data_IF_252097255426
#
_entry.id   IF_252097255426
#
_cell.length_a   1.000
_cell.length_b   1.000
_cell.length_c   1.000
_cell.angle_alpha   90.00
_cell.angle_beta   90.00
_cell.angle_gamma   90.00
#
_symmetry.space_group_name_H-M   'P 1'
#
loop_
_entity.id
_entity.type
_entity.pdbx_description
1 polymer ?
#
# COMPACT_ATOMS: atom_id res chain seq x y z
N UNK A 1 -8.28 -16.58 28.02
CA UNK A 1 -7.50 -16.40 26.66
C UNK A 1 -8.16 -15.46 25.55
N UNK A 2 -7.96 -13.98 25.30
CA UNK A 2 -8.52 -13.78 24.31
C UNK A 2 -7.88 -13.96 23.13
N UNK A 3 -8.64 -14.87 22.43
CA UNK A 3 -7.89 -15.22 20.99
C UNK A 3 -7.45 -14.04 19.99
N UNK A 4 -6.37 -13.94 20.03
CA UNK A 4 -5.59 -12.64 19.56
C UNK A 4 -5.51 -12.83 17.45
N UNK A 5 -6.89 -12.38 17.37
CA UNK A 5 -7.00 -12.79 16.05
C UNK A 5 -6.03 -11.76 15.26
N UNK A 6 -5.18 -12.80 13.94
CA UNK A 6 -4.13 -12.59 13.04
C UNK A 6 -3.96 -11.60 12.48
N UNK A 7 -3.24 -11.15 12.17
CA UNK A 7 -3.04 -9.90 10.86
C UNK A 7 -3.87 -10.51 9.82
N UNK A 8 -3.82 -11.44 9.34
CA UNK A 8 -3.78 -12.49 8.10
C UNK A 8 -5.58 -12.95 8.91
N UNK A 9 -6.57 -12.99 9.64
CA UNK A 9 -7.43 -13.40 10.04
C UNK A 9 -8.23 -12.08 9.78
N UNK A 10 -8.01 -11.12 10.92
CA UNK A 10 -8.23 -9.73 10.47
C UNK A 10 -8.93 -9.05 9.05
N UNK A 11 -7.14 -9.64 7.91
CA UNK A 11 -7.74 -8.93 6.46
C UNK A 11 -8.46 -9.55 6.49
N UNK A 12 -8.70 -10.79 5.95
CA UNK A 12 -9.76 -11.92 5.58
C UNK A 12 -11.03 -11.57 5.86
N UNK A 13 -11.11 -11.02 7.21
CA UNK A 13 -12.88 -10.57 7.83
C UNK A 13 -13.16 -9.45 7.21
N UNK A 14 -12.30 -8.36 7.31
CA UNK A 14 -12.60 -7.11 7.25
C UNK A 14 -12.53 -7.02 5.71
N UNK A 15 -11.88 -7.47 4.39
CA UNK A 15 -12.03 -6.96 3.06
C UNK A 15 -13.40 -8.04 2.77
N UNK A 16 -13.75 -9.02 3.20
CA UNK A 16 -14.93 -9.54 3.12
C UNK A 16 -16.41 -8.67 3.51
N UNK A 17 -15.68 -8.39 4.97
CA UNK A 17 -17.26 -6.86 5.78
C UNK A 17 -17.10 -5.84 4.55
N UNK A 18 -16.14 -5.01 4.26
CA UNK A 18 -16.30 -3.71 3.57
C UNK A 18 -16.96 -4.19 2.15
N UNK A 19 -16.77 -5.27 1.88
CA UNK A 19 -17.93 -6.41 0.46
C UNK A 19 -16.72 -5.96 -0.82
N UNK A 20 -15.53 -5.95 -0.85
CA UNK A 20 -14.64 -6.62 -1.48
C UNK A 20 -15.33 -7.41 -2.70
N UNK A 21 -15.57 -8.09 -3.95
CA UNK A 21 -16.16 -8.44 -4.66
C UNK A 21 -15.15 -10.11 -4.84
N UNK A 22 -15.39 -10.84 -4.40
CA UNK A 22 -14.91 -12.11 -4.49
C UNK A 22 -13.88 -12.27 -5.94
N UNK A 23 -14.29 -11.84 -6.84
CA UNK A 23 -13.26 -11.71 -7.92
C UNK A 23 -11.63 -10.93 -7.27
N UNK A 24 -11.67 -9.57 -6.86
CA UNK A 24 -10.72 -8.86 -6.10
C UNK A 24 -10.01 -9.42 -4.92
N UNK A 25 -11.09 -9.70 -3.92
CA UNK A 25 -10.86 -11.03 -2.56
C UNK A 25 -9.67 -11.83 -3.30
N UNK A 26 -9.96 -12.53 -4.20
CA UNK A 26 -8.85 -13.88 -4.42
C UNK A 26 -8.03 -13.31 -4.99
N UNK A 27 -7.35 -12.39 -5.53
CA UNK A 27 -6.36 -11.39 -5.29
C UNK A 27 -5.35 -11.33 -4.44
N UNK A 28 -5.90 -11.42 -3.74
CA UNK A 28 -5.06 -11.05 -1.89
C UNK A 28 -4.06 -12.32 -1.40
N UNK A 29 -3.67 -12.42 -1.15
CA UNK A 29 -2.67 -13.94 -0.87
C UNK A 29 -2.66 -13.07 1.15
N UNK A 30 -3.36 -14.48 1.16
CA UNK A 30 -3.59 -14.18 2.78
C UNK A 30 -2.71 -15.14 3.34
N UNK A 31 -1.33 -14.52 3.60
CA UNK A 31 -0.21 -15.73 4.08
C UNK A 31 0.93 -14.41 5.10
N UNK A 32 1.69 -14.63 5.91
CA UNK A 32 2.36 -13.64 6.32
C UNK A 32 3.34 -12.97 5.76
N UNK A 33 3.46 -11.74 5.56
CA UNK A 33 4.39 -10.82 4.54
C UNK A 33 5.51 -10.48 5.51
N UNK A 34 6.66 -11.70 5.51
CA UNK A 34 7.46 -11.12 6.43
C UNK A 34 8.88 -10.57 4.99
N UNK A 35 9.75 -9.71 6.20
CA UNK A 35 11.30 -9.42 5.46
C UNK A 35 10.87 -8.13 4.99
N UNK A 36 12.20 -7.37 4.33
CA UNK A 36 11.96 -6.36 3.23
C UNK A 36 12.65 -7.04 2.30
N UNK A 37 12.68 -6.65 0.83
CA UNK A 37 11.08 -5.76 0.30
C UNK A 37 10.14 -7.14 0.77
N UNK A 38 8.83 -6.32 0.72
CA UNK A 38 8.11 -7.24 1.12
C UNK A 38 7.44 -8.32 0.23
N UNK A 39 6.68 -9.14 0.61
CA UNK A 39 6.27 -9.86 0.03
C UNK A 39 4.48 -9.84 0.01
N UNK A 40 3.95 -10.37 -1.16
CA UNK A 40 2.23 -10.71 -1.02
C UNK A 40 2.19 -11.20 0.46
N UNK A 41 1.09 -10.40 0.89
CA UNK A 41 0.83 -11.11 2.32
C UNK A 41 0.27 -10.35 3.07
N UNK A 42 -0.19 -10.65 4.53
CA UNK A 42 -0.40 -9.32 5.24
C UNK A 42 0.27 -9.69 6.89
N UNK A 43 0.73 -8.64 7.27
CA UNK A 43 1.48 -8.52 8.36
C UNK A 43 0.50 -7.44 9.69
N UNK A 44 1.14 -7.09 10.74
CA UNK A 44 0.45 -6.18 11.57
C UNK A 44 1.30 -5.05 11.31
N UNK A 45 -0.03 -3.56 10.77
CA UNK A 45 0.93 -2.41 10.40
C UNK A 45 1.01 -1.49 12.00
N UNK A 46 2.24 -1.11 11.72
CA UNK A 46 2.20 0.10 12.63
C UNK A 46 1.02 1.26 12.73
N UNK A 47 1.07 2.11 14.17
CA UNK A 47 0.65 2.93 14.35
C UNK A 47 -1.14 3.32 14.22
N UNK A 48 -1.85 2.86 12.74
CA UNK A 48 -3.15 2.88 12.45
C UNK A 48 -4.00 1.38 12.41
N UNK A 49 -3.23 0.84 12.01
CA UNK A 49 -4.12 -0.29 11.35
C UNK A 49 -4.12 -1.93 11.95
N UNK A 50 -5.14 -2.57 12.29
CA UNK A 50 -5.14 -3.62 13.07
C UNK A 50 -4.29 -4.89 12.15
N UNK A 51 -4.50 -4.42 10.65
CA UNK A 51 -3.87 -4.91 8.98
C UNK A 51 -3.16 -4.56 8.36
N UNK A 52 -2.04 -4.51 7.70
CA UNK A 52 -1.36 -4.16 6.52
C UNK A 52 -1.40 -5.62 5.64
N UNK A 53 -2.27 -5.12 4.47
CA UNK A 53 -1.97 -6.35 2.85
C UNK A 53 -1.21 -5.55 2.12
N UNK A 54 -0.21 -6.96 1.79
CA UNK A 54 0.66 -6.21 0.71
C UNK A 54 0.08 -6.74 -0.55
N UNK A 55 -0.39 -6.45 -1.46
CA UNK A 55 -1.33 -7.16 -2.42
C UNK A 55 -0.39 -6.84 -4.03
N UNK A 56 -0.45 -7.45 -4.77
CA UNK A 56 -0.10 -7.84 -6.34
C UNK A 56 -0.94 -7.57 -7.02
N UNK A 57 -1.54 -6.44 -7.28
CA UNK A 57 -2.91 -5.89 -7.61
C UNK A 57 -3.17 -4.87 -8.92
N UNK A 58 -3.63 -4.78 -9.51
CA UNK A 58 -3.57 -3.58 -10.53
C UNK A 58 -4.93 -2.85 -10.15
N UNK A 59 -4.39 -1.66 -9.03
CA UNK A 59 -5.09 -0.83 -8.13
C UNK A 59 -5.92 -0.01 -8.82
N UNK A 60 -5.63 0.12 -10.31
CA UNK A 60 -6.69 0.84 -11.36
C UNK A 60 -8.11 0.37 -11.54
N UNK A 61 -7.86 -0.92 -11.73
CA UNK A 61 -8.69 -2.16 -12.03
C UNK A 61 -9.49 -2.83 -10.88
N UNK A 62 -8.97 -2.32 -9.48
CA UNK A 62 -9.84 -2.28 -8.06
C UNK A 62 -10.65 -1.23 -7.56
N UNK A 63 -10.25 0.28 -7.84
CA UNK A 63 -10.93 1.30 -8.02
C UNK A 63 -11.77 1.28 -9.17
N UNK A 64 -11.67 0.69 -10.30
CA UNK A 64 -12.99 0.54 -11.70
C UNK A 64 -13.71 0.11 -11.08
N UNK A 65 -13.72 -1.56 -10.11
CA UNK A 65 -14.83 -1.98 -9.69
C UNK A 65 -15.23 -2.21 -8.23
N UNK A 66 -14.28 -1.65 -7.22
CA UNK A 66 -14.96 -1.43 -6.09
C UNK A 66 -13.93 0.16 -5.36
N UNK A 67 -14.17 1.11 -6.03
CA UNK A 67 -13.82 2.76 -5.50
C UNK A 67 -14.83 2.63 -4.16
N UNK A 68 -15.14 2.28 -3.61
CA UNK A 68 -16.33 2.29 -2.79
C UNK A 68 -15.43 1.65 -1.09
N UNK A 69 -14.95 1.09 -1.36
CA UNK A 69 -13.83 0.17 0.01
C UNK A 69 -12.37 0.74 -0.04
N UNK A 70 -12.36 1.98 -0.77
CA UNK A 70 -11.42 2.86 -0.10
C UNK A 70 -11.71 4.17 0.61
N UNK A 71 -11.07 4.21 1.57
CA UNK A 71 -11.49 5.66 2.67
C UNK A 71 -11.22 6.94 1.49
N UNK A 72 -11.35 8.00 2.63
CA UNK A 72 -10.71 9.56 2.40
C UNK A 72 -9.62 9.25 1.68
N UNK A 73 -9.33 10.39 0.77
CA UNK A 73 -7.76 10.10 -0.18
C UNK A 73 -7.83 11.39 -1.20
N UNK A 74 -6.73 12.22 -1.64
CA UNK A 74 -6.91 13.30 -2.16
C UNK A 74 -7.35 13.25 -3.39
N UNK A 75 -7.56 14.61 -3.90
CA UNK A 75 -7.81 15.09 -4.99
C UNK A 75 -6.86 14.20 -6.05
N UNK A 76 -7.09 13.34 -7.06
CA UNK A 76 -6.47 12.51 -8.03
C UNK A 76 -5.56 11.38 -7.91
N UNK A 77 -5.64 11.87 -6.03
CA UNK A 77 -4.44 10.66 -5.54
C UNK A 77 -4.39 8.58 -6.07
N UNK A 78 -5.51 8.39 -6.15
CA UNK A 78 -5.37 6.65 -6.24
C UNK A 78 -5.35 6.59 -7.68
N UNK A 79 -5.65 7.79 -8.77
CA UNK A 79 -6.14 7.65 -9.97
C UNK A 79 -4.32 7.55 -10.22
N UNK A 80 -3.60 8.89 -10.06
CA UNK A 80 -2.31 8.91 -9.94
C UNK A 80 -1.81 7.58 -9.67
N UNK A 81 -1.97 6.84 -8.67
CA UNK A 81 -1.44 5.76 -7.97
C UNK A 81 -1.75 4.51 -8.92
N UNK A 82 -2.58 4.59 -9.56
CA UNK A 82 -3.29 3.17 -10.45
C UNK A 82 -2.12 3.38 -11.59
N UNK A 83 -1.92 4.73 -12.22
CA UNK A 83 -1.28 4.56 -13.14
C UNK A 83 0.17 4.75 -13.29
N UNK A 84 1.00 5.14 -11.90
CA UNK A 84 2.22 4.68 -12.06
C UNK A 84 2.08 3.50 -11.68
N UNK A 85 1.27 2.54 -10.61
CA UNK A 85 1.91 1.26 -10.70
C UNK A 85 1.51 0.13 -12.37
N UNK A 86 0.90 1.03 -13.07
CA UNK A 86 0.58 0.34 -14.29
C UNK A 86 2.24 0.16 -15.28
N UNK A 87 2.56 1.80 -15.00
CA UNK A 87 3.90 2.20 -15.80
C UNK A 87 5.20 1.34 -14.95
N UNK A 88 5.11 1.27 -13.85
CA UNK A 88 6.36 0.68 -13.20
C UNK A 88 6.22 -1.34 -13.25
N UNK A 89 4.91 -1.76 -13.62
CA UNK A 89 4.76 -3.19 -13.97
C UNK A 89 5.30 -3.35 -15.94
N UNK A 90 5.46 -2.59 -16.16
CA UNK A 90 5.49 -2.69 -17.62
C UNK A 90 7.15 -2.15 -17.76
N UNK A 91 7.97 -1.66 -16.81
CA UNK A 91 9.37 -1.13 -16.96
C UNK A 91 10.55 -2.41 -17.07
N UNK A 92 9.99 -3.87 -17.02
CA UNK A 92 10.72 -4.78 -17.61
C UNK A 92 10.89 -5.96 -17.67
N UNK A 93 10.76 -7.15 -17.85
CA UNK A 93 10.33 -8.89 -17.44
C UNK A 93 11.05 -8.62 -15.84
N UNK A 94 9.64 -9.46 -14.99
CA UNK A 94 9.94 -9.62 -13.64
C UNK A 94 10.24 -8.16 -12.76
N UNK A 95 9.29 -7.70 -13.38
CA UNK A 95 9.04 -6.38 -12.53
C UNK A 95 7.75 -6.27 -11.79
N UNK A 96 7.60 -6.50 -10.26
CA UNK A 96 6.66 -6.84 -10.08
C UNK A 96 6.50 -5.69 -8.75
N UNK A 97 4.84 -5.14 -8.88
CA UNK A 97 4.57 -4.48 -7.88
C UNK A 97 3.50 -4.60 -6.85
N UNK A 98 3.46 -3.77 -5.52
CA UNK A 98 2.81 -4.19 -4.73
C UNK A 98 2.53 -3.30 -4.20
N UNK A 99 1.61 -3.23 -3.73
CA UNK A 99 0.67 -2.17 -2.81
C UNK A 99 0.73 -2.69 -1.22
N UNK A 100 1.05 -1.39 -0.11
CA UNK A 100 0.19 -2.00 1.13
C UNK A 100 -1.37 -0.75 1.23
N UNK A 101 -1.74 -1.75 1.43
CA UNK A 101 -3.41 -1.88 1.55
C UNK A 101 -3.61 -1.58 3.47
N UNK A 102 -3.35 -0.81 4.08
CA UNK A 102 -3.98 -0.43 5.40
C UNK A 102 -5.65 -0.85 5.66
N UNK A 103 -5.72 -1.53 6.61
CA UNK A 103 -7.30 -1.69 6.54
C UNK A 103 -7.61 -1.03 8.00
N UNK A 104 -8.11 0.29 8.23
CA UNK A 104 -7.97 1.59 8.97
C UNK A 104 -10.21 1.47 9.72
N UNK A 105 -9.85 1.58 11.03
CA UNK A 105 -11.35 1.37 11.34
C UNK A 105 -11.95 2.71 11.53
N UNK A 106 -13.26 3.07 11.18
CA UNK A 106 -13.97 4.40 11.50
C UNK A 106 -13.46 5.08 12.48
N UNK A 107 -13.19 4.92 13.66
CA UNK A 107 -12.67 5.42 14.36
C UNK A 107 -11.56 6.35 14.65
N UNK A 108 -10.32 5.59 13.85
CA UNK A 108 -9.46 6.39 12.96
C UNK A 108 -9.28 7.37 11.99
N UNK A 109 -10.69 7.40 10.99
CA UNK A 109 -10.73 8.25 9.68
C UNK A 109 -10.98 9.66 10.51
N UNK A 110 -10.75 10.74 9.80
CA UNK A 110 -11.55 12.21 9.94
C UNK A 110 -12.85 11.89 9.06
N UNK A 111 -14.24 11.82 9.77
CA UNK A 111 -15.67 11.88 8.91
C UNK A 111 -15.61 10.52 7.76
N UNK A 112 -15.26 9.94 8.23
CA UNK A 112 -15.71 8.46 7.41
C UNK A 112 -16.36 7.35 8.74
N UNK A 113 -17.68 6.76 8.39
CA UNK A 113 -18.38 6.15 9.54
C UNK A 113 -18.05 4.50 9.55
N UNK A 114 -17.11 3.82 8.38
CA UNK A 114 -17.09 2.79 8.08
C UNK A 114 -15.18 2.37 8.04
N UNK A 115 -14.78 0.88 8.11
CA UNK A 115 -13.93 0.29 7.76
C UNK A 115 -13.55 0.24 6.31
N UNK A 116 -12.29 0.60 5.44
CA UNK A 116 -11.92 1.18 4.53
C UNK A 116 -10.37 0.87 4.51
N UNK A 117 -9.72 1.13 3.41
CA UNK A 117 -8.76 0.94 2.44
C UNK A 117 -7.84 2.32 2.71
N UNK A 118 -6.57 2.27 2.82
CA UNK A 118 -5.78 3.35 2.99
C UNK A 118 -4.87 2.86 2.02
N UNK A 119 -4.71 3.14 0.96
CA UNK A 119 -3.01 3.01 0.32
C UNK A 119 -2.47 3.99 0.91
N UNK A 120 -0.84 3.36 1.60
CA UNK A 120 0.43 3.91 2.01
C UNK A 120 1.55 3.83 1.62
N UNK A 121 1.72 2.56 0.72
CA UNK A 121 2.95 2.12 0.21
C UNK A 121 2.53 1.64 -0.98
N UNK A 122 4.01 1.80 -1.74
CA UNK A 122 4.54 1.43 -3.15
C UNK A 122 5.63 0.40 -3.21
N UNK A 123 5.68 -0.16 -3.51
CA UNK A 123 7.13 -1.21 -3.51
C UNK A 123 7.10 -1.54 -5.50
N UNK A 124 8.24 -1.62 -5.91
CA UNK A 124 8.23 -2.27 -7.07
C UNK A 124 10.00 -2.68 -7.34
N UNK A 125 9.66 -3.99 -7.45
CA UNK A 125 10.57 -5.12 -7.25
C UNK A 125 11.30 -5.65 -8.61
N UNK A 126 12.16 -5.93 -9.32
CA UNK A 126 12.55 -6.23 -10.59
C UNK A 126 13.91 -5.83 -10.71
N UNK A 127 14.02 -5.50 -12.11
CA UNK A 127 15.33 -4.76 -12.81
C UNK A 127 15.25 -3.44 -12.15
N UNK A 128 16.48 -2.72 -12.76
CA UNK A 128 17.17 -1.58 -12.24
C UNK A 128 15.87 -0.79 -12.86
N UNK A 129 15.39 0.05 -12.40
CA UNK A 129 14.36 1.49 -13.18
C UNK A 129 15.25 2.78 -13.86
N UNK A 130 15.46 2.76 -15.30
CA UNK A 130 15.77 3.84 -15.70
C UNK A 130 15.89 5.16 -15.62
N UNK A 131 16.68 5.87 -15.22
CA UNK A 131 16.63 7.40 -14.24
C UNK A 131 15.16 7.71 -14.73
N UNK A 132 15.57 8.01 -15.69
CA UNK A 132 13.98 8.68 -16.39
C UNK A 132 12.29 8.43 -15.74
N UNK A 133 12.26 7.13 -15.76
CA UNK A 133 11.54 6.49 -14.85
C UNK A 133 11.33 6.94 -13.66
N UNK A 134 12.23 6.82 -13.10
CA UNK A 134 12.29 7.03 -11.71
C UNK A 134 11.75 8.35 -11.27
N UNK A 135 12.59 9.27 -11.86
CA UNK A 135 12.35 10.69 -11.68
C UNK A 135 10.70 11.30 -12.28
N UNK A 136 10.06 10.11 -13.29
CA UNK A 136 8.82 10.50 -13.84
C UNK A 136 8.20 10.02 -12.38
N UNK A 137 8.39 8.68 -11.57
CA UNK A 137 7.46 8.41 -11.54
C UNK A 137 7.50 9.31 -9.75
N UNK A 138 8.88 9.91 -9.45
CA UNK A 138 8.72 10.74 -8.12
C UNK A 138 8.00 12.35 -8.41
N UNK A 139 7.93 12.78 -9.95
CA UNK A 139 7.02 13.83 -9.90
C UNK A 139 5.82 13.85 -9.93
N UNK A 140 5.33 12.12 -10.30
CA UNK A 140 4.09 12.08 -10.22
C UNK A 140 3.31 11.95 -8.72
N UNK A 141 4.07 10.96 -8.35
CA UNK A 141 3.76 10.74 -6.41
C UNK A 141 3.71 12.12 -5.53
N UNK A 142 4.90 12.80 -5.75
CA UNK A 142 5.10 14.30 -5.31
C UNK A 142 3.76 14.97 -5.55
N UNK A 143 3.50 15.05 -6.89
CA UNK A 143 2.14 15.92 -6.84
C UNK A 143 0.82 15.87 -6.27
N UNK A 144 0.71 14.34 -5.61
CA UNK A 144 -0.22 13.88 -5.05
C UNK A 144 0.01 13.63 -3.45
N UNK A 145 0.93 14.58 -2.83
CA UNK A 145 1.50 14.63 -1.36
C UNK A 145 2.35 12.88 -1.03
N UNK A 146 2.73 12.09 -2.69
CA UNK A 146 3.59 11.13 -1.75
C UNK A 146 5.11 11.58 -1.90
N UNK A 147 5.88 10.76 -0.98
CA UNK A 147 7.42 10.82 -0.88
C UNK A 147 8.30 9.46 -0.89
N UNK A 148 9.44 9.43 -1.97
CA UNK A 148 10.29 8.82 -1.78
C UNK A 148 10.75 8.05 -0.23
N UNK A 149 10.63 7.06 -0.23
CA UNK A 149 10.95 6.04 1.07
C UNK A 149 12.59 6.74 1.68
N UNK A 150 13.05 7.28 3.05
CA UNK A 150 13.56 8.01 3.10
C UNK A 150 15.13 7.32 3.05
N UNK A 151 15.04 5.91 3.54
CA UNK A 151 16.35 5.61 3.70
C UNK A 151 16.50 3.93 3.16
N UNK A 152 15.86 4.49 1.81
CA UNK A 152 15.70 3.80 0.43
C UNK A 152 15.88 3.84 -1.06
N UNK A 153 17.03 4.50 -1.16
CA UNK A 153 17.00 5.22 -2.39
C UNK A 153 16.19 4.03 -3.71
N UNK A 154 16.14 4.56 -4.61
CA UNK A 154 15.40 3.72 -5.94
C UNK A 154 16.91 2.75 -6.25
N UNK A 155 16.16 2.16 -6.99
CA UNK A 155 17.54 0.81 -7.49
C UNK A 155 18.23 0.19 -6.46
N UNK A 156 17.59 0.47 -5.32
CA UNK A 156 18.07 -0.75 -3.98
C UNK A 156 18.65 -1.42 -3.78
N UNK A 157 19.50 -2.31 -4.10
CA UNK A 157 19.50 -3.76 -4.26
C UNK A 157 18.57 -5.05 -3.07
N UNK A 158 18.14 -5.67 -3.83
CA UNK A 158 17.65 -6.85 -2.78
C UNK A 158 17.87 -8.17 -3.24
N UNK A 159 17.31 -9.23 -2.02
CA UNK A 159 17.33 -10.59 -2.62
C UNK A 159 15.71 -11.21 -2.69
N UNK A 160 14.90 -11.82 -3.55
CA UNK A 160 13.77 -12.08 -3.70
C UNK A 160 14.16 -13.68 -4.43
N UNK A 161 13.77 -14.55 -3.35
CA UNK A 161 13.57 -15.84 -3.99
C UNK A 161 15.19 -16.68 -4.10
N UNK A 162 16.10 -15.92 -3.59
CA UNK A 162 17.16 -16.16 -3.97
C UNK A 162 17.80 -15.56 -5.42
N UNK A 163 17.24 -14.54 -5.81
CA UNK A 163 17.49 -14.20 -7.07
C UNK A 163 17.97 -12.35 -6.84
N UNK A 164 19.00 -12.07 -7.10
CA UNK A 164 19.40 -11.11 -6.53
C UNK A 164 18.76 -9.47 -7.86
N UNK A 165 18.12 -8.79 -7.67
CA UNK A 165 16.89 -7.53 -7.63
C UNK A 165 17.42 -6.44 -7.35
N UNK A 166 16.89 -5.05 -8.04
CA UNK A 166 16.45 -3.96 -7.40
C UNK A 166 15.11 -3.96 -6.76
N UNK A 167 15.14 -2.60 -6.20
CA UNK A 167 13.78 -2.30 -5.61
C UNK A 167 14.06 -0.91 -5.39
N UNK A 168 12.69 -0.08 -5.40
CA UNK A 168 12.33 1.57 -5.45
C UNK A 168 10.67 1.02 -4.42
N UNK A 169 10.73 2.37 -3.34
CA UNK A 169 9.58 2.44 -2.69
C UNK A 169 9.23 3.74 -2.10
N UNK A 170 8.18 4.15 -2.02
CA UNK A 170 7.37 5.24 -1.95
C UNK A 170 6.46 5.19 -0.70
N UNK A 171 5.96 6.26 -0.21
CA UNK A 171 4.83 6.01 0.86
C UNK A 171 4.14 7.28 0.39
N UNK A 172 2.77 7.11 1.50
CA UNK A 172 2.19 8.61 1.64
C UNK A 172 3.04 9.27 2.80
N UNK A 173 3.50 10.65 2.31
CA UNK A 173 4.62 11.52 2.57
C UNK A 173 4.19 12.28 3.79
N UNK A 174 2.74 12.63 3.69
CA UNK A 174 2.35 13.70 4.95
C UNK A 174 1.44 13.08 5.72
N UNK A 175 1.88 13.15 6.85
CA UNK A 175 0.85 12.37 8.12
C UNK A 175 -0.40 13.04 7.77
N UNK A 176 -1.50 12.20 7.73
CA UNK A 176 -2.01 12.23 6.30
C UNK A 176 -3.29 13.13 7.54
N UNK A 177 -3.73 14.37 7.26
CA UNK A 177 -4.80 15.15 8.10
C UNK A 177 -6.27 14.04 7.98
N UNK A 178 -6.64 12.66 6.97
CA UNK A 178 -7.51 12.10 6.87
C UNK A 178 -7.51 11.09 8.34
N UNK A 179 -6.29 11.01 8.87
CA UNK A 179 -6.41 10.24 10.26
C UNK A 179 -6.61 10.75 11.33
N UNK A 180 -7.33 10.49 12.30
CA UNK A 180 -7.10 11.24 13.78
C UNK A 180 -5.84 10.73 14.59
N UNK A 181 -5.24 11.49 15.27
CA UNK A 181 -3.84 11.36 15.74
C UNK A 181 -4.75 10.25 17.24
N UNK A 182 -3.72 9.89 17.67
CA UNK A 182 -4.23 9.04 18.81
C UNK A 182 -4.06 10.23 20.18
N UNK A 183 -4.85 10.00 21.45
CA UNK A 183 -4.87 10.96 22.02
C UNK A 183 -3.07 10.70 22.82
N UNK A 184 -2.64 12.06 22.62
CA UNK A 184 -1.60 12.16 23.40
C UNK A 184 -0.59 11.91 22.69
N UNK A 185 -0.24 11.92 21.17
CA UNK A 185 1.01 12.09 20.22
C UNK A 185 0.53 13.60 19.79
N UNK A 186 0.82 14.63 20.15
CA UNK A 186 1.46 15.66 19.54
C UNK A 186 2.50 15.83 18.76
N UNK A 187 2.41 16.71 17.29
CA UNK A 187 3.00 16.68 16.35
C UNK A 187 4.46 17.38 16.85
N UNK A 188 5.47 17.02 16.76
CA UNK A 188 6.57 17.87 17.23
C UNK A 188 6.96 18.42 15.85
N UNK A 189 6.88 19.81 16.40
CA UNK A 189 7.54 20.92 15.30
C UNK A 189 8.17 21.13 14.77
#
# INVERSE_FOLDING_TARGET
>A
MVDMTTPIQIAADQLAYIGLPATLYKQVEFAESTGWPPRAGCRSSPDFSPARVWARIDLAEWLDVSSHVFGPHRANELATLGGVGRTLRLAGEGSIVLWALDIIEPHIWVDHPTVALAVTELVCVGPVLPDRLVAATYDALTAVGWAEHPTMPPNSGCVVNRTTCSHSAWYDGIATPQYQLPPGVEQAS
#
